data_IF_235503852349
#
_entry.id   IF_235503852349
#
_cell.length_a   1.000
_cell.length_b   1.000
_cell.length_c   1.000
_cell.angle_alpha   90.00
_cell.angle_beta   90.00
_cell.angle_gamma   90.00
#
_symmetry.space_group_name_H-M   'P 1'
#
loop_
_entity.id
_entity.type
_entity.pdbx_description
1 polymer ?
#
# COMPACT_ATOMS: atom_id res chain seq x y z
N UNK A 1 21.28 -5.64 -4.20
CA UNK A 1 21.50 -5.03 -3.08
C UNK A 1 21.67 -6.36 -2.23
N UNK A 2 22.53 -6.78 -1.36
CA UNK A 2 22.27 -7.69 -0.83
C UNK A 2 20.99 -7.58 0.53
N UNK A 3 21.38 -8.86 1.52
CA UNK A 3 20.67 -8.94 2.49
C UNK A 3 20.81 -8.15 3.57
N UNK A 4 22.21 -7.68 4.55
CA UNK A 4 22.28 -7.35 4.98
C UNK A 4 22.07 -5.67 4.91
N UNK A 5 22.26 -5.22 3.52
CA UNK A 5 22.32 -3.80 3.31
C UNK A 5 20.97 -3.70 3.24
N UNK A 6 20.02 -4.36 2.68
CA UNK A 6 18.71 -4.29 2.82
C UNK A 6 18.09 -4.29 3.91
N UNK A 7 18.29 -4.52 5.13
CA UNK A 7 17.90 -4.84 6.59
C UNK A 7 18.46 -3.31 7.14
N UNK A 8 19.48 -2.94 7.01
CA UNK A 8 20.30 -1.78 6.98
C UNK A 8 19.30 -0.89 7.13
N UNK A 9 18.97 -0.43 5.76
CA UNK A 9 18.14 -0.07 4.61
C UNK A 9 16.94 0.52 5.38
N UNK A 10 16.23 -0.90 5.96
CA UNK A 10 14.88 -0.83 6.36
C UNK A 10 15.18 -0.30 7.59
N UNK A 11 16.03 -0.29 8.33
CA UNK A 11 15.84 0.02 9.71
C UNK A 11 16.11 1.49 9.85
N UNK A 12 16.73 1.80 9.03
CA UNK A 12 17.07 3.52 9.34
C UNK A 12 15.50 4.07 8.53
N UNK A 13 15.13 3.27 7.63
CA UNK A 13 13.54 3.93 7.16
C UNK A 13 12.87 3.75 8.33
N UNK A 14 12.37 2.63 8.86
CA UNK A 14 11.55 3.03 9.89
C UNK A 14 12.22 3.88 11.38
N UNK A 15 13.13 4.13 11.54
CA UNK A 15 13.54 5.11 12.83
C UNK A 15 13.36 6.25 12.00
N UNK A 16 13.19 6.89 10.70
CA UNK A 16 13.26 7.74 10.49
C UNK A 16 11.35 8.02 10.65
N UNK A 17 10.61 7.18 9.77
CA UNK A 17 9.58 7.12 10.09
C UNK A 17 8.69 6.95 11.67
N UNK A 18 9.64 6.54 12.47
CA UNK A 18 9.28 6.68 14.11
C UNK A 18 9.17 8.08 14.46
N UNK A 19 10.33 8.79 14.05
CA UNK A 19 11.19 10.49 14.41
C UNK A 19 9.85 11.37 13.89
N UNK A 20 9.80 10.84 12.22
CA UNK A 20 8.47 12.21 11.82
C UNK A 20 7.28 12.46 12.40
N UNK A 21 7.15 11.18 13.51
CA UNK A 21 5.90 11.72 14.15
C UNK A 21 4.55 11.83 13.06
N UNK A 22 4.49 11.03 12.00
CA UNK A 22 3.77 10.95 11.07
C UNK A 22 2.54 9.79 11.40
N UNK A 23 2.01 9.93 10.45
CA UNK A 23 0.58 8.26 10.51
C UNK A 23 1.47 7.00 11.14
N UNK A 24 1.08 6.07 12.04
CA UNK A 24 1.58 4.45 11.80
C UNK A 24 0.97 3.86 10.93
N UNK A 25 1.66 3.35 9.92
CA UNK A 25 1.12 2.47 9.09
C UNK A 25 1.54 0.83 9.46
N UNK A 26 0.23 -0.18 9.61
CA UNK A 26 0.71 -1.22 9.56
C UNK A 26 1.75 -1.65 8.42
N UNK A 27 2.33 -3.26 8.08
CA UNK A 27 3.29 -3.67 7.27
C UNK A 27 2.35 -3.75 5.94
N UNK A 28 1.38 -4.09 6.18
CA UNK A 28 -0.04 -4.43 5.32
C UNK A 28 -0.45 -2.82 4.45
N UNK A 29 -0.56 -1.91 4.84
CA UNK A 29 -0.82 -0.69 5.17
C UNK A 29 -0.10 0.00 3.88
N UNK A 30 1.24 -0.28 4.61
CA UNK A 30 2.86 0.43 4.03
C UNK A 30 3.16 -0.53 2.81
N UNK A 31 2.85 -1.73 2.33
CA UNK A 31 3.18 -2.76 0.86
C UNK A 31 2.23 -2.10 0.33
N UNK A 32 0.99 -1.66 0.57
CA UNK A 32 -0.04 -1.29 -0.46
C UNK A 32 0.49 -0.13 -0.72
N UNK A 33 0.82 1.36 -0.05
CA UNK A 33 1.16 2.20 -0.60
C UNK A 33 2.12 2.78 -1.01
N UNK A 34 3.23 1.69 -0.90
CA UNK A 34 4.51 1.44 -1.95
C UNK A 34 3.93 0.66 -3.22
N UNK A 35 3.87 -0.26 -3.17
CA UNK A 35 3.20 -0.82 -4.48
C UNK A 35 2.66 0.08 -5.11
N UNK A 36 1.58 0.56 -5.02
CA UNK A 36 0.73 1.64 -5.89
C UNK A 36 1.60 3.01 -5.57
N UNK A 37 1.95 3.41 -5.20
CA UNK A 37 3.09 4.60 -5.48
C UNK A 37 4.30 4.14 -6.42
N UNK A 38 4.86 3.46 -6.25
CA UNK A 38 6.19 3.18 -7.08
C UNK A 38 6.29 2.12 -8.38
N UNK A 39 5.51 0.95 -7.90
CA UNK A 39 5.29 -0.03 -9.21
C UNK A 39 4.27 0.70 -10.51
N UNK A 40 4.46 0.05 -11.74
CA UNK A 40 3.28 1.04 -12.85
C UNK A 40 2.10 0.73 -12.45
N UNK A 41 0.84 1.41 -12.94
CA UNK A 41 -0.48 0.91 -12.51
C UNK A 41 -0.94 0.65 -14.30
N UNK A 42 -2.37 0.44 -14.32
CA UNK A 42 -2.94 0.70 -13.50
C UNK A 42 -3.31 -0.70 -12.32
N UNK A 43 -3.57 -0.44 -10.62
CA UNK A 43 -3.40 -0.86 -9.29
C UNK A 43 -5.36 -1.24 -9.36
N UNK A 44 -5.30 -2.67 -8.66
CA UNK A 44 -7.03 -2.93 -8.60
C UNK A 44 -6.77 -3.30 -7.32
N UNK A 45 -7.83 -3.39 -6.34
CA UNK A 45 -8.34 -4.08 -5.40
C UNK A 45 -7.52 -5.68 -5.88
N UNK A 46 -8.44 -6.38 -6.67
CA UNK A 46 -8.01 -7.11 -6.76
C UNK A 46 -6.63 -7.70 -7.25
N UNK A 47 -5.66 -7.03 -8.02
CA UNK A 47 -4.62 -6.98 -8.35
C UNK A 47 -3.38 -6.89 -6.93
N UNK A 48 -3.88 -6.08 -6.30
CA UNK A 48 -3.17 -6.26 -4.90
C UNK A 48 -3.66 -7.35 -3.90
N UNK A 49 -4.43 -7.75 -3.67
CA UNK A 49 -4.79 -8.87 -3.08
C UNK A 49 -3.75 -10.39 -3.69
N UNK A 50 -4.10 -10.30 -4.83
CA UNK A 50 -3.08 -11.24 -5.67
C UNK A 50 -1.55 -11.54 -5.29
N UNK A 51 -1.32 -10.14 -5.46
CA UNK A 51 0.05 -9.71 -5.36
C UNK A 51 0.63 -9.91 -4.19
N UNK A 52 -0.07 -9.62 -3.14
CA UNK A 52 0.73 -9.86 -1.75
C UNK A 52 -0.48 -11.28 -0.56
N UNK A 53 -0.74 -11.56 -1.64
CA UNK A 53 -1.49 -12.98 -0.85
C UNK A 53 -2.44 -12.92 -0.14
N UNK A 54 -3.13 -11.33 0.10
CA UNK A 54 -4.18 -10.95 1.16
C UNK A 54 -5.83 -11.30 0.43
N UNK A 55 -6.70 -11.41 0.52
CA UNK A 55 -7.98 -11.69 0.45
C UNK A 55 -8.57 -10.23 0.36
N UNK A 56 -9.41 -10.29 -0.20
CA UNK A 56 -10.15 -8.66 -1.01
C UNK A 56 -10.56 -7.71 0.87
N UNK A 57 -11.08 -8.50 1.53
CA UNK A 57 -11.57 -7.57 2.80
C UNK A 57 -10.48 -6.83 3.54
N UNK A 58 -9.31 -7.38 3.74
CA UNK A 58 -8.18 -7.13 4.02
C UNK A 58 -7.62 -6.02 3.36
N UNK A 59 -7.69 -6.06 2.20
CA UNK A 59 -6.94 -4.87 0.88
C UNK A 59 -8.02 -3.77 1.12
N UNK A 60 -9.38 -4.08 1.33
CA UNK A 60 -10.32 -3.21 1.36
C UNK A 60 -10.38 -2.31 2.73
N UNK A 61 -9.93 -3.03 3.79
CA UNK A 61 -9.74 -2.09 5.48
C UNK A 61 -8.57 -1.47 5.25
N UNK A 62 -7.68 -1.56 4.54
CA UNK A 62 -6.38 -1.34 4.54
C UNK A 62 -6.47 0.00 3.56
N UNK A 63 -7.10 0.09 2.81
CA UNK A 63 -7.21 1.27 1.64
C UNK A 63 -8.39 2.08 2.10
N UNK A 64 -9.22 1.77 2.88
CA UNK A 64 -9.96 2.70 4.10
C UNK A 64 -8.95 3.43 5.17
N UNK A 65 -8.24 2.85 5.33
CA UNK A 65 -7.08 3.69 6.74
C UNK A 65 -6.48 4.58 5.91
N UNK A 66 -5.94 3.88 4.52
CA UNK A 66 -5.37 4.92 4.02
C UNK A 66 -5.79 6.02 3.01
N UNK A 67 -7.36 5.98 2.77
CA UNK A 67 -8.12 7.17 2.00
C UNK A 67 -8.53 8.02 3.42
N UNK A 68 -8.85 7.54 4.33
CA UNK A 68 -8.92 8.29 5.60
C UNK A 68 -7.52 9.26 6.08
N UNK A 69 -6.35 8.42 5.32
CA UNK A 69 -5.04 9.63 5.72
C UNK A 69 -4.91 10.45 4.40
N UNK A 70 -5.47 10.18 3.54
CA UNK A 70 -5.61 11.39 2.04
C UNK A 70 -4.21 10.47 1.70
N UNK A 71 -3.74 9.45 1.17
CA UNK A 71 -2.76 8.63 1.11
C UNK A 71 -3.38 8.07 -0.18
N UNK A 72 -4.37 7.55 -0.20
CA UNK A 72 -4.44 6.73 -1.16
C UNK A 72 -6.04 6.90 -1.62
N UNK A 73 -6.63 6.57 -2.50
CA UNK A 73 -8.07 6.77 -2.90
C UNK A 73 -8.79 5.20 -4.03
N UNK A 74 -9.60 5.10 -3.91
CA UNK A 74 -10.40 3.92 -4.78
C UNK A 74 -11.45 4.85 -5.78
N UNK A 75 -10.99 4.46 -7.27
CA UNK A 75 -11.96 5.01 -8.15
C UNK A 75 -12.50 3.67 -8.44
N UNK A 76 -13.87 3.62 -9.09
CA UNK A 76 -14.82 2.80 -9.79
C UNK A 76 -14.42 2.30 -10.85
N UNK A 77 -13.78 1.63 -11.49
CA UNK A 77 -13.47 0.91 -13.09
C UNK A 77 -15.01 0.44 -13.64
N UNK A 78 -15.10 2.11 -14.47
CA UNK A 78 -16.08 1.58 -15.69
C UNK A 78 -16.29 0.58 -16.10
N UNK A 79 -14.80 -0.11 -16.69
CA UNK A 79 -14.71 -1.53 -17.47
C UNK A 79 -15.00 -2.83 -16.73
N UNK A 80 -14.63 -2.56 -15.17
CA UNK A 80 -14.90 -3.35 -14.71
C UNK A 80 -15.73 -3.25 -13.22
N UNK A 81 -16.98 -3.54 -12.89
CA UNK A 81 -17.34 -2.81 -11.95
C UNK A 81 -17.04 -3.62 -10.57
N UNK A 82 -16.32 -5.06 -10.97
CA UNK A 82 -16.03 -5.94 -9.77
C UNK A 82 -14.72 -5.36 -9.28
N UNK A 83 -13.80 -4.12 -9.58
CA UNK A 83 -12.84 -4.10 -9.04
C UNK A 83 -12.95 -2.60 -9.45
N UNK A 84 -12.44 -1.72 -8.20
CA UNK A 84 -11.91 -0.34 -8.09
C UNK A 84 -10.63 -0.34 -8.48
N UNK A 85 -10.19 0.77 -9.43
CA UNK A 85 -9.02 1.00 -9.40
C UNK A 85 -8.25 2.13 -8.21
N UNK A 86 -7.11 2.03 -7.72
CA UNK A 86 -6.20 2.12 -6.69
C UNK A 86 -4.95 3.59 -7.10
N UNK A 87 -5.07 4.64 -6.29
CA UNK A 87 -4.34 5.60 -6.54
C UNK A 87 -3.55 6.25 -5.61
N UNK A 88 -3.00 7.10 -5.34
CA UNK A 88 -2.26 7.33 -4.62
C UNK A 88 -1.83 8.96 -4.70
#
# INVERSE_FOLDING_TARGET
>A
MDRASALALLKDVLAETVRADGPDLNVRQAAILLRVSLDPGPHTVRGLAEALGLGKPAVSRALDALSGLGLAMRIPDETDRRSDLVQT
#
